data_IF_273431450947
#
_entry.id   IF_273431450947
#
_cell.length_a   1.000
_cell.length_b   1.000
_cell.length_c   1.000
_cell.angle_alpha   90.00
_cell.angle_beta   90.00
_cell.angle_gamma   90.00
#
_symmetry.space_group_name_H-M   'P 1'
#
loop_
_entity.id
_entity.type
_entity.pdbx_description
1 polymer ?
#
# COMPACT_ATOMS: atom_id res chain seq x y z
N UNK A 1 81.35 -77.14 -41.26
CA UNK A 1 80.33 -76.49 -41.14
C UNK A 1 79.04 -76.50 -42.20
N UNK A 2 77.98 -76.98 -41.91
CA UNK A 2 77.21 -77.75 -42.59
C UNK A 2 75.79 -76.46 -42.82
N UNK A 3 75.74 -75.98 -44.19
CA UNK A 3 74.91 -75.01 -44.31
C UNK A 3 73.62 -74.86 -43.71
N UNK A 4 73.12 -76.38 -43.20
CA UNK A 4 71.62 -76.23 -42.72
C UNK A 4 71.70 -75.93 -41.22
N UNK A 5 72.71 -75.70 -40.43
CA UNK A 5 73.11 -74.68 -38.88
C UNK A 5 72.77 -73.23 -39.51
N UNK A 6 73.12 -72.63 -40.72
CA UNK A 6 72.47 -71.16 -41.23
C UNK A 6 71.44 -71.02 -40.96
N UNK A 7 70.93 -71.94 -42.17
CA UNK A 7 69.60 -71.92 -42.52
C UNK A 7 68.06 -72.07 -41.22
N UNK A 8 68.50 -72.79 -40.24
CA UNK A 8 67.55 -72.75 -38.93
C UNK A 8 68.26 -71.20 -38.12
N UNK A 9 69.40 -71.00 -37.80
CA UNK A 9 69.73 -69.72 -37.19
C UNK A 9 69.18 -68.76 -38.00
N UNK A 10 69.12 -68.53 -39.14
CA UNK A 10 68.56 -67.57 -39.83
C UNK A 10 66.76 -67.54 -39.90
N UNK A 11 65.99 -68.87 -39.77
CA UNK A 11 64.66 -69.09 -39.26
C UNK A 11 64.26 -68.52 -38.25
N UNK A 12 64.72 -69.11 -37.17
CA UNK A 12 65.20 -68.70 -35.66
C UNK A 12 65.60 -67.32 -35.72
N UNK A 13 66.32 -66.68 -36.22
CA UNK A 13 65.98 -65.17 -36.12
C UNK A 13 64.85 -64.19 -36.97
N UNK A 14 64.25 -64.64 -37.73
CA UNK A 14 63.23 -64.00 -38.29
C UNK A 14 62.23 -64.29 -37.55
N UNK A 15 61.94 -65.78 -36.77
CA UNK A 15 60.84 -65.57 -35.91
C UNK A 15 61.21 -64.76 -34.64
N UNK A 16 62.37 -64.86 -34.19
CA UNK A 16 62.53 -63.77 -33.13
C UNK A 16 62.35 -62.29 -33.79
N UNK A 17 61.97 -61.88 -34.38
CA UNK A 17 62.16 -60.49 -35.38
C UNK A 17 60.85 -60.43 -35.23
N UNK A 18 59.91 -61.29 -35.62
CA UNK A 18 58.32 -61.17 -36.01
C UNK A 18 57.60 -60.88 -34.55
N UNK A 19 58.49 -61.90 -33.53
CA UNK A 19 57.92 -62.05 -32.26
C UNK A 19 57.89 -60.71 -31.41
N UNK A 20 59.42 -60.26 -31.64
CA UNK A 20 59.35 -59.01 -31.23
C UNK A 20 58.97 -57.99 -32.08
N UNK A 21 58.50 -57.86 -32.98
CA UNK A 21 57.69 -56.95 -33.87
C UNK A 21 55.97 -57.11 -33.47
N UNK A 22 55.41 -58.41 -33.01
CA UNK A 22 54.09 -58.76 -32.33
C UNK A 22 54.41 -57.74 -31.06
N UNK A 23 55.04 -57.65 -30.05
CA UNK A 23 55.50 -57.46 -28.68
C UNK A 23 55.33 -55.66 -28.88
N UNK A 24 56.16 -55.63 -29.89
CA UNK A 24 56.30 -53.64 -29.84
C UNK A 24 54.45 -53.50 -30.77
N UNK A 25 54.11 -54.31 -31.72
CA UNK A 25 52.44 -53.81 -31.63
C UNK A 25 51.79 -53.50 -30.82
N UNK A 26 51.93 -54.73 -29.92
CA UNK A 26 50.87 -55.00 -29.17
C UNK A 26 50.98 -54.39 -27.29
N UNK A 27 52.15 -53.72 -27.64
CA UNK A 27 52.52 -52.46 -26.42
C UNK A 27 52.09 -51.35 -26.92
N UNK A 28 52.08 -51.16 -28.18
CA UNK A 28 51.81 -49.97 -29.07
C UNK A 28 50.20 -49.90 -29.17
N UNK A 29 49.46 -51.01 -29.02
CA UNK A 29 48.06 -50.99 -29.33
C UNK A 29 47.71 -51.12 -27.70
N UNK A 30 48.14 -51.19 -26.90
CA UNK A 30 47.90 -51.00 -25.25
C UNK A 30 48.28 -49.69 -25.07
N UNK A 31 49.24 -48.68 -25.21
CA UNK A 31 49.38 -47.50 -24.79
C UNK A 31 48.46 -46.43 -25.90
N UNK A 32 48.45 -46.87 -26.86
CA UNK A 32 47.17 -46.89 -27.68
C UNK A 32 45.89 -46.26 -27.02
N UNK A 33 45.47 -47.36 -26.20
CA UNK A 33 44.38 -47.69 -25.61
C UNK A 33 43.80 -47.10 -24.26
N UNK A 34 45.29 -47.17 -23.81
CA UNK A 34 45.54 -46.42 -22.44
C UNK A 34 45.08 -44.96 -22.51
N UNK A 35 45.72 -44.64 -23.63
CA UNK A 35 45.66 -43.30 -24.09
C UNK A 35 44.38 -42.97 -24.31
N UNK A 36 43.52 -43.42 -24.83
CA UNK A 36 42.08 -43.48 -25.16
C UNK A 36 41.20 -43.65 -24.00
N UNK A 37 41.75 -44.75 -23.07
CA UNK A 37 40.79 -44.36 -21.59
C UNK A 37 41.13 -43.28 -20.98
N UNK A 38 42.21 -42.52 -20.91
CA UNK A 38 43.13 -41.92 -20.04
C UNK A 38 41.76 -40.55 -20.59
N UNK A 39 41.96 -40.11 -22.30
CA UNK A 39 41.01 -39.46 -22.58
C UNK A 39 39.65 -39.09 -22.94
N UNK A 40 39.15 -40.37 -22.93
CA UNK A 40 37.27 -40.44 -22.53
C UNK A 40 37.13 -40.21 -20.84
N UNK A 41 37.79 -40.99 -20.02
CA UNK A 41 37.87 -40.56 -18.78
C UNK A 41 37.65 -39.04 -18.75
N UNK A 42 38.58 -38.10 -18.98
CA UNK A 42 38.94 -37.10 -19.22
C UNK A 42 37.79 -35.96 -19.53
N UNK A 43 37.18 -36.67 -20.79
CA UNK A 43 35.68 -36.33 -21.08
C UNK A 43 34.93 -36.21 -20.70
N UNK A 44 34.84 -37.71 -19.90
CA UNK A 44 33.33 -37.88 -18.90
C UNK A 44 33.85 -36.76 -17.48
N UNK A 45 34.65 -36.57 -17.02
CA UNK A 45 34.93 -35.66 -16.13
C UNK A 45 34.68 -34.39 -16.30
N UNK A 46 35.00 -33.79 -17.71
CA UNK A 46 34.83 -32.30 -18.20
C UNK A 46 33.15 -32.20 -18.41
N UNK A 47 32.80 -33.34 -19.07
CA UNK A 47 31.20 -33.27 -19.52
C UNK A 47 30.11 -32.93 -17.87
N UNK A 48 30.64 -34.44 -16.84
CA UNK A 48 30.29 -33.75 -15.55
C UNK A 48 30.31 -32.45 -14.93
N UNK A 49 31.55 -32.16 -14.99
CA UNK A 49 31.80 -30.63 -14.41
C UNK A 49 30.71 -29.39 -15.42
N UNK A 50 30.52 -29.83 -16.89
CA UNK A 50 29.65 -29.07 -17.44
C UNK A 50 28.31 -29.38 -16.67
N UNK A 51 27.79 -30.15 -16.60
CA UNK A 51 26.66 -30.44 -16.20
C UNK A 51 26.24 -30.27 -14.76
N UNK A 52 27.07 -30.02 -13.88
CA UNK A 52 27.31 -29.29 -12.83
C UNK A 52 26.94 -27.75 -12.63
N UNK A 53 28.04 -27.32 -13.75
CA UNK A 53 27.56 -26.14 -13.79
C UNK A 53 26.37 -25.23 -14.11
N UNK A 54 26.03 -26.19 -15.19
CA UNK A 54 24.48 -25.78 -15.81
C UNK A 54 23.55 -25.69 -15.04
N UNK A 55 23.67 -27.03 -13.79
CA UNK A 55 22.42 -27.17 -12.87
C UNK A 55 22.96 -26.17 -12.19
N UNK A 56 23.68 -25.91 -11.68
CA UNK A 56 23.93 -24.27 -10.74
C UNK A 56 23.43 -23.16 -11.35
N UNK A 57 23.67 -22.92 -12.75
CA UNK A 57 23.26 -21.75 -13.14
C UNK A 57 21.94 -21.79 -13.41
N UNK A 58 21.25 -22.92 -13.31
CA UNK A 58 19.67 -22.73 -13.27
C UNK A 58 19.29 -22.51 -12.02
N UNK A 59 19.65 -23.26 -10.72
CA UNK A 59 19.75 -22.87 -9.74
C UNK A 59 19.49 -21.20 -9.27
N UNK A 60 20.81 -20.80 -10.10
CA UNK A 60 20.80 -19.31 -9.43
C UNK A 60 19.73 -18.19 -10.34
N UNK A 61 19.57 -19.26 -11.50
CA UNK A 61 18.63 -18.26 -12.27
C UNK A 61 17.29 -18.63 -11.26
N UNK A 62 17.00 -19.37 -11.28
CA UNK A 62 15.49 -19.87 -10.55
C UNK A 62 15.80 -19.14 -9.31
N UNK A 63 16.46 -18.71 -8.55
CA UNK A 63 16.30 -18.19 -7.27
C UNK A 63 16.53 -16.70 -7.43
N UNK A 64 16.77 -16.24 -8.61
CA UNK A 64 16.70 -14.81 -8.57
C UNK A 64 15.17 -14.49 -9.66
N UNK A 65 14.99 -15.01 -10.11
CA UNK A 65 13.57 -15.27 -10.54
C UNK A 65 12.55 -15.46 -9.22
N UNK A 66 12.61 -16.36 -8.16
CA UNK A 66 11.94 -16.69 -7.32
C UNK A 66 12.20 -15.08 -6.16
N UNK A 67 13.42 -14.33 -6.27
CA UNK A 67 13.82 -13.24 -5.28
C UNK A 67 12.68 -11.81 -6.30
N UNK A 68 12.89 -11.97 -7.92
CA UNK A 68 12.01 -10.59 -8.36
C UNK A 68 10.62 -11.15 -8.23
N UNK A 69 9.92 -12.19 -8.15
CA UNK A 69 8.34 -12.94 -7.77
C UNK A 69 7.92 -12.19 -6.76
N UNK A 70 8.97 -12.09 -5.73
CA UNK A 70 9.01 -11.69 -4.22
C UNK A 70 8.54 -10.61 -4.20
N UNK A 71 9.75 -9.90 -4.75
CA UNK A 71 9.58 -7.93 -4.25
C UNK A 71 8.65 -7.68 -5.23
N UNK A 72 8.44 -8.00 -6.36
CA UNK A 72 7.06 -7.78 -7.03
C UNK A 72 5.76 -7.76 -6.76
N UNK A 73 5.72 -8.92 -5.58
CA UNK A 73 4.27 -9.51 -4.80
C UNK A 73 4.35 -8.60 -3.88
N UNK A 74 5.36 -8.47 -3.50
CA UNK A 74 5.65 -6.76 -2.24
C UNK A 74 5.34 -6.11 -2.41
N UNK A 75 5.65 -4.96 -3.94
CA UNK A 75 5.31 -3.82 -4.19
C UNK A 75 4.00 -3.93 -4.38
N UNK A 76 3.26 -4.74 -5.29
CA UNK A 76 1.88 -4.94 -5.28
C UNK A 76 1.23 -4.80 -4.13
N UNK A 77 1.52 -5.85 -3.25
CA UNK A 77 0.92 -5.93 -1.75
C UNK A 77 0.58 -4.19 -0.93
N UNK A 78 2.15 -3.26 -1.43
CA UNK A 78 2.10 -2.33 -0.52
C UNK A 78 1.37 -0.99 -1.86
N UNK A 79 1.31 -1.59 -3.21
CA UNK A 79 0.41 -0.73 -3.62
C UNK A 79 -0.80 -0.51 -3.28
N UNK A 80 -1.51 -1.92 -3.23
CA UNK A 80 -2.97 -2.10 -2.87
C UNK A 80 -3.29 -1.59 -1.45
N UNK A 81 -2.33 -1.74 -0.56
CA UNK A 81 -2.77 -1.19 1.08
C UNK A 81 -2.56 0.24 0.64
N UNK A 82 -2.32 1.06 -0.15
CA UNK A 82 -1.61 2.52 0.14
C UNK A 82 -2.99 3.01 -0.53
N UNK A 83 -3.53 2.51 -1.49
CA UNK A 83 -4.90 2.61 -2.50
C UNK A 83 -5.95 2.40 -1.74
N UNK A 84 -5.99 1.48 -0.97
CA UNK A 84 -7.43 1.33 0.13
C UNK A 84 -7.14 2.46 1.64
N UNK A 85 -6.18 2.52 1.80
CA UNK A 85 -5.92 3.61 2.64
C UNK A 85 -6.44 5.15 1.81
N UNK A 86 -5.97 5.26 0.90
CA UNK A 86 -6.53 6.32 0.10
C UNK A 86 -8.08 6.18 0.18
N UNK A 87 -8.72 5.50 -0.40
CA UNK A 87 -10.14 5.06 -0.62
C UNK A 87 -10.65 5.52 0.73
N UNK A 88 -10.38 4.75 1.64
CA UNK A 88 -10.83 5.13 2.89
C UNK A 88 -10.53 6.22 3.48
N UNK A 89 -9.88 7.14 3.31
CA UNK A 89 -9.51 8.49 3.63
C UNK A 89 -10.52 9.46 2.59
N UNK A 90 -10.42 8.86 1.41
CA UNK A 90 -11.44 9.67 0.46
C UNK A 90 -13.22 9.31 1.10
N UNK A 91 -13.65 8.00 1.14
CA UNK A 91 -14.74 7.41 1.90
C UNK A 91 -15.17 8.23 2.95
N UNK A 92 -14.55 8.35 4.19
CA UNK A 92 -14.06 9.26 5.50
C UNK A 92 -14.81 10.53 5.16
N UNK A 93 -14.26 11.41 3.54
CA UNK A 93 -14.58 13.04 3.64
C UNK A 93 -15.94 13.03 2.63
N UNK A 94 -16.06 12.36 2.00
CA UNK A 94 -16.93 12.62 0.67
C UNK A 94 -18.24 11.44 1.66
N UNK A 95 -18.50 10.53 2.19
CA UNK A 95 -19.53 9.98 2.55
C UNK A 95 -20.07 10.45 3.92
N UNK A 96 -21.26 10.63 3.90
CA UNK A 96 -23.01 11.33 5.43
C UNK A 96 -21.86 10.69 6.65
N UNK A 97 -22.06 11.60 7.72
CA UNK A 97 -21.73 11.70 8.71
C UNK A 97 -22.40 10.62 9.85
N UNK A 98 -22.11 10.39 10.54
CA UNK A 98 -22.80 9.93 11.89
C UNK A 98 -23.35 11.02 12.70
N UNK A 99 -23.93 11.34 13.59
CA UNK A 99 -24.22 12.46 14.41
C UNK A 99 -23.72 13.38 15.37
N UNK A 100 -22.66 12.11 15.75
CA UNK A 100 -21.15 12.66 16.94
C UNK A 100 -20.03 13.61 15.45
N UNK A 101 -20.06 12.65 14.98
CA UNK A 101 -18.66 13.27 13.70
C UNK A 101 -19.68 14.41 12.96
N UNK A 102 -21.19 14.37 12.96
CA UNK A 102 -21.67 15.50 12.02
C UNK A 102 -21.49 16.96 13.20
N UNK A 103 -21.74 16.74 14.37
CA UNK A 103 -21.09 17.89 15.17
C UNK A 103 -20.28 18.45 15.86
N UNK A 104 -18.96 17.26 15.59
CA UNK A 104 -17.36 17.92 15.76
C UNK A 104 -17.65 18.26 14.47
N UNK A 105 -18.06 18.03 13.04
CA UNK A 105 -17.41 18.86 11.95
C UNK A 105 -18.18 19.78 11.46
N UNK A 106 -19.48 20.36 12.31
CA UNK A 106 -19.87 21.59 12.67
C UNK A 106 -18.81 22.68 13.89
N UNK A 107 -18.83 21.77 14.34
CA UNK A 107 -17.80 22.72 15.58
C UNK A 107 -16.26 23.13 14.70
N UNK A 108 -15.73 22.50 13.92
CA UNK A 108 -14.80 22.42 13.50
C UNK A 108 -14.49 23.38 12.13
N UNK A 109 -15.74 23.31 11.34
CA UNK A 109 -16.06 24.51 10.02
C UNK A 109 -16.62 25.27 10.14
N UNK A 110 -18.14 25.45 11.04
CA UNK A 110 -18.67 26.75 11.41
C UNK A 110 -18.22 27.24 11.81
N UNK A 111 -18.34 26.71 13.48
CA UNK A 111 -18.48 27.70 14.88
C UNK A 111 -16.91 28.51 15.04
N UNK A 112 -15.69 27.43 14.91
CA UNK A 112 -14.45 27.87 15.08
C UNK A 112 -14.06 28.78 14.35
N UNK A 113 -14.38 29.12 12.75
CA UNK A 113 -13.98 30.11 12.48
C UNK A 113 -14.95 31.18 12.21
N UNK A 114 -15.75 31.01 12.58
CA UNK A 114 -16.95 32.02 12.75
C UNK A 114 -16.40 33.56 13.04
N UNK A 115 -15.85 34.53 12.95
CA UNK A 115 -15.44 35.75 13.32
C UNK A 115 -16.66 37.07 12.97
N UNK A 116 -16.27 37.96 14.00
CA UNK A 116 -17.27 38.76 14.06
C UNK A 116 -16.10 40.53 13.64
N UNK A 117 -16.54 41.65 13.09
CA UNK A 117 -16.06 42.53 13.01
C UNK A 117 -15.89 43.43 13.71
N UNK A 118 -14.71 43.68 14.11
CA UNK A 118 -14.35 44.69 16.07
C UNK A 118 -14.55 45.90 15.56
N UNK A 119 -14.25 46.22 14.46
CA UNK A 119 -14.44 47.91 13.91
C UNK A 119 -15.60 48.62 14.36
N UNK A 120 -16.19 49.29 15.18
CA UNK A 120 -17.38 49.50 15.65
C UNK A 120 -18.21 50.58 14.28
N UNK A 121 -17.21 51.12 13.56
CA UNK A 121 -17.33 52.23 12.25
C UNK A 121 -17.82 51.10 11.12
N UNK A 122 -17.77 49.88 11.17
CA UNK A 122 -18.52 49.15 10.23
C UNK A 122 -19.50 47.94 10.81
N UNK A 123 -19.82 48.15 11.82
CA UNK A 123 -21.03 48.01 12.35
C UNK A 123 -22.65 48.33 11.72
N UNK A 124 -23.42 47.44 11.26
CA UNK A 124 -24.56 48.02 10.97
C UNK A 124 -25.46 49.10 11.77
N UNK A 125 -25.17 50.60 11.81
CA UNK A 125 -25.77 51.65 12.34
C UNK A 125 -27.53 51.42 11.72
N UNK A 126 -28.31 50.59 12.51
CA UNK A 126 -29.78 50.63 12.60
C UNK A 126 -30.39 51.29 13.46
N UNK A 127 -31.25 52.12 12.95
CA UNK A 127 -31.94 52.97 13.91
C UNK A 127 -33.03 51.84 13.85
N UNK A 128 -32.94 51.80 15.30
CA UNK A 128 -33.91 50.69 15.84
C UNK A 128 -35.64 52.10 16.36
N UNK A 129 -36.10 51.37 15.27
CA UNK A 129 -37.78 52.03 16.05
C UNK A 129 -38.20 51.96 17.04
N UNK A 130 -38.72 52.63 18.05
CA UNK A 130 -39.11 52.57 19.28
C UNK A 130 -39.94 51.25 19.50
N UNK A 131 -39.66 50.62 20.50
CA UNK A 131 -41.05 49.24 20.25
C UNK A 131 -41.99 49.49 20.63
N UNK A 132 -42.92 50.56 20.57
CA UNK A 132 -44.29 51.06 21.15
C UNK A 132 -45.33 49.93 21.06
N UNK A 133 -45.76 49.64 22.13
CA UNK A 133 -47.07 48.50 22.18
C UNK A 133 -45.91 47.11 22.13
N UNK A 134 -44.67 47.27 22.15
CA UNK A 134 -44.17 45.73 22.68
C UNK A 134 -43.93 45.43 24.25
N UNK A 135 -44.25 44.45 24.20
CA UNK A 135 -43.93 43.79 25.82
C UNK A 135 -42.77 43.65 26.03
N UNK A 136 -41.86 44.61 27.08
CA UNK A 136 -40.20 44.84 27.50
C UNK A 136 -40.38 44.14 28.36
N UNK A 137 -40.03 42.68 29.02
CA UNK A 137 -39.40 42.12 30.08
C UNK A 137 -38.77 43.28 31.21
N UNK A 138 -38.81 43.56 32.27
CA UNK A 138 -37.91 44.74 32.57
C UNK A 138 -37.04 43.74 34.29
N UNK A 139 -36.84 42.49 34.01
CA UNK A 139 -36.07 41.47 34.54
C UNK A 139 -36.35 40.00 33.97
N UNK A 140 -34.83 39.76 33.94
CA UNK A 140 -34.14 38.23 33.77
C UNK A 140 -34.38 37.45 34.56
N UNK A 141 -35.44 36.24 34.05
CA UNK A 141 -35.54 35.03 35.11
C UNK A 141 -34.24 34.49 35.17
N UNK A 142 -33.69 33.52 35.92
CA UNK A 142 -33.00 31.83 35.32
C UNK A 142 -34.28 31.07 35.22
N UNK A 143 -33.72 30.22 34.47
CA UNK A 143 -34.31 28.63 34.35
C UNK A 143 -33.53 27.70 34.99
N UNK A 144 -34.27 27.52 36.38
CA UNK A 144 -32.87 26.85 36.31
C UNK A 144 -33.62 25.27 36.43
N UNK A 145 -34.37 24.34 35.52
CA UNK A 145 -34.56 23.19 35.00
C UNK A 145 -34.38 22.86 33.74
N UNK A 146 -33.60 24.03 32.81
CA UNK A 146 -33.73 23.82 31.65
C UNK A 146 -31.87 23.46 31.50
N UNK A 147 -30.97 23.13 32.24
CA UNK A 147 -30.34 21.86 32.19
C UNK A 147 -30.56 20.76 32.04
N UNK A 148 -31.74 20.46 33.19
CA UNK A 148 -31.88 18.76 32.87
C UNK A 148 -33.30 18.75 31.62
N UNK A 149 -33.94 19.33 30.90
CA UNK A 149 -34.53 19.11 30.36
C UNK A 149 -33.51 19.22 29.07
N UNK A 150 -32.58 19.77 28.59
CA UNK A 150 -31.98 20.36 27.54
C UNK A 150 -31.14 18.59 27.77
N UNK A 151 -30.57 17.93 28.80
CA UNK A 151 -29.75 16.86 28.82
C UNK A 151 -30.54 15.84 28.53
N UNK A 152 -31.99 15.30 29.13
CA UNK A 152 -32.94 14.53 28.85
C UNK A 152 -33.67 14.88 27.15
N UNK A 153 -33.36 15.92 26.82
CA UNK A 153 -33.92 15.76 25.35
C UNK A 153 -32.85 16.04 24.55
N UNK A 154 -31.56 16.22 24.73
CA UNK A 154 -30.66 15.46 23.55
C UNK A 154 -30.61 14.37 23.96
N UNK A 155 -30.49 13.86 25.34
CA UNK A 155 -30.32 12.47 25.56
C UNK A 155 -31.21 11.07 24.29
N UNK A 156 -32.63 11.51 24.59
CA UNK A 156 -33.25 11.01 23.64
C UNK A 156 -32.83 10.97 22.27
N UNK A 157 -33.20 12.42 21.53
CA UNK A 157 -32.40 12.94 19.87
C UNK A 157 -31.33 12.24 19.74
N UNK A 158 -30.42 11.94 20.72
CA UNK A 158 -28.77 10.97 20.52
C UNK A 158 -28.98 9.56 20.03
N UNK A 159 -30.26 9.11 21.36
CA UNK A 159 -30.57 7.36 21.15
C UNK A 159 -31.43 7.50 20.12
N UNK A 160 -32.33 7.93 19.95
CA UNK A 160 -33.02 8.11 18.12
C UNK A 160 -31.73 7.68 17.12
N UNK A 161 -30.49 8.55 17.03
CA UNK A 161 -29.66 8.57 16.16
C UNK A 161 -28.59 7.52 16.33
N UNK A 162 -28.34 7.02 17.13
CA UNK A 162 -27.57 5.95 17.97
C UNK A 162 -28.04 4.50 19.07
N UNK A 163 -28.93 3.94 17.69
CA UNK A 163 -29.85 2.76 18.37
C UNK A 163 -28.92 2.09 19.50
N UNK A 164 -28.91 1.31 20.24
CA UNK A 164 -28.09 0.33 20.52
C UNK A 164 -28.12 -1.04 20.45
N UNK A 165 -28.88 -1.54 19.64
CA UNK A 165 -28.99 -2.48 18.89
C UNK A 165 -28.20 -2.72 17.57
N UNK A 166 -27.74 -1.40 16.65
CA UNK A 166 -27.25 -0.67 15.36
C UNK A 166 -26.49 -0.25 15.37
N UNK A 167 -25.92 -0.16 13.82
CA UNK A 167 -24.58 0.77 13.92
C UNK A 167 -25.21 2.28 13.89
N UNK A 168 -25.29 3.54 14.53
CA UNK A 168 -25.40 4.62 14.85
C UNK A 168 -25.58 5.28 12.78
N UNK A 169 -26.87 5.93 12.81
CA UNK A 169 -26.99 6.31 11.53
C UNK A 169 -26.36 7.66 10.84
N UNK A 170 -25.85 7.04 9.78
CA UNK A 170 -25.28 8.16 9.11
C UNK A 170 -25.70 8.72 7.67
N UNK A 171 -26.86 9.37 8.21
CA UNK A 171 -27.47 10.59 7.79
C UNK A 171 -27.19 11.82 7.51
N UNK A 172 -26.17 12.26 7.92
CA UNK A 172 -25.98 14.02 7.93
C UNK A 172 -24.83 14.02 7.07
N UNK A 173 -24.68 15.25 6.94
CA UNK A 173 -23.54 16.36 5.86
C UNK A 173 -22.55 15.31 5.61
N UNK A 174 -21.50 15.18 5.03
CA UNK A 174 -20.31 14.63 4.95
C UNK A 174 -19.29 16.37 5.39
N UNK A 175 -18.19 15.36 6.10
CA UNK A 175 -17.10 16.21 6.20
C UNK A 175 -16.79 17.61 5.31
N UNK A 176 -16.44 17.11 4.05
CA UNK A 176 -16.08 17.93 2.91
C UNK A 176 -17.20 18.80 2.80
N UNK A 177 -18.33 18.26 2.60
CA UNK A 177 -19.62 19.17 2.47
C UNK A 177 -20.18 20.37 3.87
N UNK A 178 -19.53 20.25 4.63
CA UNK A 178 -19.55 21.17 5.60
C UNK A 178 -18.46 22.04 5.72
N UNK A 179 -17.24 21.47 5.48
CA UNK A 179 -16.13 22.63 5.17
C UNK A 179 -16.21 23.34 3.94
N UNK A 180 -17.03 23.09 3.02
CA UNK A 180 -17.35 23.60 1.92
C UNK A 180 -18.58 24.89 2.23
N UNK A 181 -19.52 24.46 3.04
CA UNK A 181 -20.32 25.57 3.47
C UNK A 181 -20.04 26.31 4.35
N UNK A 182 -18.57 25.98 5.52
CA UNK A 182 -18.01 26.44 6.47
C UNK A 182 -17.47 27.41 5.71
N UNK A 183 -16.49 27.19 4.72
CA UNK A 183 -15.63 27.78 3.94
C UNK A 183 -16.55 29.59 3.08
N UNK A 184 -17.72 29.10 2.86
CA UNK A 184 -18.54 30.31 2.09
C UNK A 184 -19.19 30.76 3.29
N UNK A 185 -19.75 30.26 4.26
CA UNK A 185 -20.55 30.95 5.25
C UNK A 185 -19.99 32.06 6.41
N UNK A 186 -18.40 31.55 6.47
CA UNK A 186 -17.31 31.97 7.40
C UNK A 186 -16.61 33.22 6.74
N UNK A 187 -16.79 33.00 5.36
CA UNK A 187 -15.61 33.62 4.24
C UNK A 187 -15.46 35.46 4.39
N UNK A 188 -16.17 35.50 5.24
CA UNK A 188 -16.27 37.20 6.18
C UNK A 188 -16.05 37.45 7.45
N UNK A 189 -15.97 38.65 8.24
CA UNK A 189 -16.19 38.51 9.18
C UNK A 189 -17.77 38.99 9.36
N UNK A 190 -18.22 38.68 10.29
CA UNK A 190 -19.98 39.47 9.96
C UNK A 190 -19.84 40.74 10.96
N UNK A 191 -20.59 41.70 9.80
CA UNK A 191 -20.94 42.77 10.71
C UNK A 191 -21.99 43.48 10.38
N UNK A 192 -22.68 42.84 9.77
CA UNK A 192 -24.15 43.17 8.72
C UNK A 192 -25.29 42.10 9.34
N UNK A 193 -26.36 42.11 9.13
CA UNK A 193 -27.62 41.69 9.48
C UNK A 193 -27.40 40.48 8.05
N UNK A 194 -27.11 41.05 7.20
CA UNK A 194 -26.67 40.61 5.84
C UNK A 194 -26.08 39.03 6.03
N UNK A 195 -25.06 39.50 6.68
CA UNK A 195 -24.14 38.32 7.12
C UNK A 195 -24.60 37.77 8.39
N UNK A 196 -25.12 37.57 9.25
CA UNK A 196 -26.30 37.01 9.63
C UNK A 196 -27.12 35.99 8.89
N UNK A 197 -27.61 36.48 8.65
CA UNK A 197 -28.92 35.76 7.92
C UNK A 197 -28.23 34.72 6.72
N UNK A 198 -26.89 35.31 6.38
CA UNK A 198 -25.98 34.19 5.39
C UNK A 198 -25.78 33.30 5.99
N UNK A 199 -25.06 33.38 7.40
CA UNK A 199 -24.57 32.25 8.04
C UNK A 199 -25.89 31.03 8.47
N UNK A 200 -26.77 32.09 9.32
CA UNK A 200 -27.85 31.45 9.50
C UNK A 200 -28.73 30.21 8.56
N UNK A 201 -28.77 30.97 6.80
CA UNK A 201 -29.18 29.93 6.27
C UNK A 201 -28.54 28.84 5.73
N UNK A 202 -27.23 29.01 5.78
CA UNK A 202 -26.17 28.06 5.01
C UNK A 202 -25.54 27.19 6.81
N UNK A 203 -25.78 27.33 7.32
CA UNK A 203 -24.84 26.40 8.25
C UNK A 203 -25.58 26.28 9.39
N UNK A 204 -27.04 26.75 9.59
CA UNK A 204 -28.02 25.96 10.30
C UNK A 204 -29.28 25.44 9.54
N UNK A 205 -29.75 26.61 8.79
CA UNK A 205 -31.36 26.00 7.92
C UNK A 205 -31.06 24.59 7.04
N UNK A 206 -29.78 24.98 6.35
CA UNK A 206 -29.74 24.03 5.33
C UNK A 206 -28.73 22.82 5.63
N UNK A 207 -28.66 22.27 6.95
CA UNK A 207 -27.93 20.75 7.13
C UNK A 207 -28.43 19.66 7.79
#
# INVERSE_FOLDING_TARGET
>A
MSEDYYRRLFEEEQRLREEEQRLREEEQRRREEEQRRREEEQRRREEEQRRREEEQRRREEAELRLQSTQQDLQSARQALRSEQLLRQALENRVNATTFEQFLQSCHEHLSVPLAFQPKKSKSTKGSITAPKGRYCPTTLREWSDFPHERDDLFGRVFHLLHPPKSHPLTVFTSPEGLKTIGNLACRRQMGSELDLMSYERFAVEEQ
#
